data_IF_598756085126
#
_entry.id   IF_598756085126
#
_cell.length_a   1.000
_cell.length_b   1.000
_cell.length_c   1.000
_cell.angle_alpha   90.00
_cell.angle_beta   90.00
_cell.angle_gamma   90.00
#
_symmetry.space_group_name_H-M   'P 1'
#
loop_
_entity.id
_entity.type
_entity.pdbx_description
1 polymer ?
#
# COMPACT_ATOMS: atom_id res chain seq x y z
N UNK A 1 2.82 8.58 -12.86
CA UNK A 1 3.21 9.15 -12.61
C UNK A 1 4.87 10.62 -13.09
N UNK A 2 4.88 11.37 -12.18
CA UNK A 2 5.92 11.83 -12.43
C UNK A 2 6.97 11.36 -11.94
N UNK A 3 8.73 10.95 -12.80
CA UNK A 3 9.66 10.76 -12.26
C UNK A 3 10.67 11.76 -11.75
N UNK A 4 10.74 12.09 -10.39
CA UNK A 4 11.85 13.22 -10.11
C UNK A 4 13.37 12.65 -10.46
N UNK A 5 13.93 13.75 -10.47
CA UNK A 5 15.59 13.54 -10.48
C UNK A 5 16.32 13.21 -9.29
N UNK A 6 17.02 12.03 -8.87
CA UNK A 6 17.33 12.03 -7.07
C UNK A 6 16.31 11.87 -5.95
N UNK A 7 14.85 12.34 -6.13
CA UNK A 7 14.21 12.10 -5.16
C UNK A 7 13.37 11.03 -5.05
N UNK A 8 12.92 10.29 -3.75
CA UNK A 8 12.26 8.94 -3.75
C UNK A 8 11.14 9.73 -3.49
N UNK A 9 10.16 9.34 -4.06
CA UNK A 9 8.63 9.79 -3.25
C UNK A 9 8.14 8.56 -2.58
N UNK A 10 7.64 8.84 -1.12
CA UNK A 10 7.10 8.03 -0.18
C UNK A 10 5.70 7.96 -0.37
N UNK A 11 4.82 7.69 -0.65
CA UNK A 11 3.37 7.52 -0.27
C UNK A 11 3.36 6.73 0.85
N UNK A 12 2.68 7.22 2.03
CA UNK A 12 2.45 6.85 3.33
C UNK A 12 1.29 6.99 3.72
N UNK A 13 0.46 5.54 4.12
CA UNK A 13 -1.20 5.30 4.17
C UNK A 13 -1.02 4.96 5.53
N UNK A 14 -1.80 6.08 6.54
CA UNK A 14 -1.63 5.35 8.22
C UNK A 14 -3.25 4.90 7.87
N UNK A 15 -3.24 4.18 8.49
CA UNK A 15 -4.54 3.00 8.57
C UNK A 15 -5.43 3.16 8.07
N UNK A 16 -4.80 2.65 6.41
CA UNK A 16 -5.37 2.04 5.51
C UNK A 16 -6.51 1.86 5.32
N UNK A 17 -6.93 0.60 6.00
CA UNK A 17 -8.44 0.19 5.83
C UNK A 17 -9.88 1.08 5.65
N UNK A 18 -9.62 2.09 6.29
CA UNK A 18 -10.65 3.31 6.41
C UNK A 18 -10.56 4.40 4.57
N UNK A 19 -9.52 3.94 4.23
CA UNK A 19 -9.36 4.05 2.73
C UNK A 19 -9.88 3.50 2.08
N UNK A 20 -9.58 2.48 1.83
CA UNK A 20 -10.23 1.45 1.30
C UNK A 20 -11.70 0.43 1.00
N UNK A 21 -12.38 1.26 2.01
CA UNK A 21 -13.82 1.13 1.69
C UNK A 21 -14.70 1.37 0.99
N UNK A 22 -13.93 2.01 -0.18
CA UNK A 22 -14.37 1.77 -1.69
C UNK A 22 -13.59 1.44 -2.69
N UNK A 23 -14.88 0.81 -3.34
CA UNK A 23 -13.49 -0.19 -4.38
C UNK A 23 -12.76 0.41 -5.45
N UNK A 24 -13.24 1.85 -5.82
CA UNK A 24 -12.28 2.76 -6.68
C UNK A 24 -10.81 3.26 -6.02
N UNK A 25 -10.76 3.09 -4.82
CA UNK A 25 -10.00 3.53 -4.30
C UNK A 25 -9.13 1.92 -3.85
N UNK A 26 -9.64 1.18 -3.72
CA UNK A 26 -8.95 -0.44 -3.76
C UNK A 26 -8.25 -0.28 -5.16
N UNK A 27 -8.42 -0.51 -6.72
CA UNK A 27 -8.72 -0.61 -7.71
C UNK A 27 -6.89 0.33 -7.52
N UNK A 28 -7.37 1.77 -7.64
CA UNK A 28 -6.29 2.86 -7.24
C UNK A 28 -4.92 2.28 -6.89
N UNK A 29 -5.23 1.74 -5.67
CA UNK A 29 -4.61 0.98 -4.17
C UNK A 29 -3.19 0.00 -5.50
N UNK A 30 -4.01 -0.65 -6.06
CA UNK A 30 -3.49 -1.91 -6.59
C UNK A 30 -3.23 -1.42 -8.13
N UNK A 31 -3.34 -0.34 -8.90
CA UNK A 31 -2.45 0.24 -9.48
C UNK A 31 -1.41 1.07 -9.42
N UNK A 32 -1.43 1.97 -7.89
CA UNK A 32 0.12 2.46 -7.22
C UNK A 32 1.11 1.21 -7.29
N UNK A 33 0.51 0.19 -6.31
CA UNK A 33 1.21 -0.58 -5.82
C UNK A 33 2.71 -1.18 -6.70
N UNK A 34 1.57 -1.05 -8.00
CA UNK A 34 2.24 -1.88 -9.28
C UNK A 34 3.46 -0.99 -10.26
N UNK A 35 3.03 0.35 -9.97
CA UNK A 35 3.42 1.35 -10.42
C UNK A 35 4.39 1.83 -9.95
N UNK A 36 4.37 2.46 -8.77
CA UNK A 36 5.12 3.30 -7.99
C UNK A 36 6.73 2.79 -8.22
N UNK A 37 7.00 1.45 -8.40
CA UNK A 37 8.59 1.41 -8.53
C UNK A 37 9.32 1.83 -9.66
N UNK A 38 8.35 1.96 -10.65
CA UNK A 38 8.51 2.31 -11.73
C UNK A 38 9.39 3.64 -12.25
N UNK A 39 9.00 4.62 -11.35
CA UNK A 39 8.79 6.27 -10.81
C UNK A 39 10.11 6.65 -9.94
N UNK A 40 10.84 5.60 -9.15
CA UNK A 40 11.66 5.44 -8.16
C UNK A 40 10.80 6.32 -7.00
N UNK A 41 9.61 5.75 -6.41
CA UNK A 41 8.79 6.01 -5.71
C UNK A 41 8.06 4.32 -4.80
N UNK A 42 7.75 4.55 -3.09
CA UNK A 42 7.73 3.85 -2.51
C UNK A 42 6.16 3.83 -2.03
N UNK A 43 5.40 3.29 -1.80
CA UNK A 43 4.00 2.84 -0.91
C UNK A 43 4.34 2.15 0.11
N UNK A 44 4.12 2.81 1.49
CA UNK A 44 4.23 2.22 2.27
C UNK A 44 3.01 2.45 3.32
N UNK A 45 2.76 1.23 3.74
CA UNK A 45 1.09 1.21 4.38
C UNK A 45 0.94 0.99 6.45
N UNK A 46 0.66 1.37 6.83
CA UNK A 46 0.89 1.06 8.21
C UNK A 46 -1.00 0.83 9.07
N UNK A 47 -0.99 0.15 9.41
CA UNK A 47 -2.10 -0.69 10.33
C UNK A 47 -1.98 -1.01 11.42
N UNK A 48 -3.04 -1.14 12.27
CA UNK A 48 -3.01 -1.84 13.35
C UNK A 48 -4.13 -2.98 13.67
N UNK A 49 -4.71 -3.10 12.66
CA UNK A 49 -5.84 -3.70 11.98
C UNK A 49 -5.38 -4.56 11.11
N UNK A 50 -4.70 -5.79 11.32
CA UNK A 50 -4.38 -6.35 9.73
C UNK A 50 -5.53 -7.58 9.06
N UNK A 51 -6.73 -7.99 10.02
CA UNK A 51 -7.51 -8.51 9.43
C UNK A 51 -8.16 -7.69 8.00
N UNK A 52 -8.65 -6.32 8.61
CA UNK A 52 -8.96 -5.65 7.63
C UNK A 52 -8.39 -5.47 6.11
N UNK A 53 -7.14 -5.59 6.21
CA UNK A 53 -6.51 -6.05 4.91
C UNK A 53 -6.61 -7.54 4.31
N UNK A 54 -6.59 -8.32 5.26
CA UNK A 54 -6.43 -10.06 4.74
C UNK A 54 -7.68 -10.12 4.26
N UNK A 55 -8.90 -9.56 4.67
CA UNK A 55 -10.60 -9.56 4.34
C UNK A 55 -10.89 -9.13 2.81
N UNK A 56 -9.89 -7.92 2.36
CA UNK A 56 -10.07 -7.66 1.18
C UNK A 56 -9.56 -8.22 0.36
N UNK A 57 -9.72 -9.05 -0.64
CA UNK A 57 -8.88 -9.96 -1.95
C UNK A 57 -8.14 -8.91 -2.75
N UNK A 58 -8.18 -7.57 -3.29
CA UNK A 58 -7.73 -7.07 -4.26
C UNK A 58 -6.57 -6.22 -3.34
N UNK A 59 -6.76 -5.82 -1.73
CA UNK A 59 -5.52 -5.19 -1.29
C UNK A 59 -5.05 -6.50 -0.41
N UNK A 60 -5.12 -7.21 -0.21
CA UNK A 60 -4.12 -8.58 0.01
C UNK A 60 -3.25 -8.67 -0.76
N UNK A 61 -3.82 -8.84 -2.04
CA UNK A 61 -2.91 -8.82 -3.14
C UNK A 61 -2.02 -7.90 -3.74
N UNK A 62 -2.49 -6.56 -3.09
CA UNK A 62 -1.84 -5.35 -3.50
C UNK A 62 -0.70 -5.46 -2.67
N UNK A 63 -1.00 -4.89 -1.25
CA UNK A 63 -0.36 -4.38 -0.04
C UNK A 63 0.88 -6.03 0.28
N UNK A 64 0.30 -6.87 0.81
CA UNK A 64 0.72 -8.24 1.00
C UNK A 64 1.90 -9.04 0.27
N UNK A 65 0.70 -9.06 -0.51
CA UNK A 65 1.85 -9.66 -2.02
C UNK A 65 3.25 -9.09 -2.87
N UNK A 66 2.42 -8.24 -2.95
CA UNK A 66 3.31 -7.10 -3.89
C UNK A 66 4.38 -6.54 -2.87
N UNK A 67 4.00 -6.19 -1.77
CA UNK A 67 5.95 -5.60 -1.08
C UNK A 67 6.50 -6.21 -0.64
N UNK A 68 7.80 -5.87 -1.45
CA UNK A 68 8.76 -6.71 -0.65
C UNK A 68 9.45 -6.29 0.65
N UNK A 69 9.33 -5.63 1.52
CA UNK A 69 9.51 -5.49 2.55
C UNK A 69 7.95 -5.39 3.58
N UNK A 70 8.30 -6.01 4.92
CA UNK A 70 6.97 -6.34 5.72
C UNK A 70 7.44 -6.43 6.73
N UNK A 71 6.57 -5.13 7.80
CA UNK A 71 7.23 -4.87 8.91
C UNK A 71 6.45 -5.18 9.95
N UNK A 72 6.50 -6.46 11.52
CA UNK A 72 5.80 -6.91 11.66
C UNK A 72 6.26 -6.23 13.39
N UNK A 73 5.26 -6.00 13.55
CA UNK A 73 5.30 -5.06 15.54
C UNK A 73 4.77 -5.89 16.47
N UNK A 74 4.08 -6.00 17.19
CA UNK A 74 3.78 -6.54 18.32
C UNK A 74 2.34 -6.26 18.56
N UNK A 75 1.17 -7.46 18.49
CA UNK A 75 0.45 -7.39 17.35
C UNK A 75 -0.84 -8.41 18.97
N UNK A 76 -0.22 -7.31 20.30
CA UNK A 76 -1.10 -8.16 21.55
C UNK A 76 -2.83 -7.00 21.22
#
# INVERSE_FOLDING_TARGET
MRRLKGIRKVLLLEEAWKAIAKDSMANYLRYLFKTVRKHFGEAIVVTQEVDDIVNSPIVKESIITNSDCKILLDQR
#
